data_IF_996725060611
#
_entry.id   IF_996725060611
#
_cell.length_a   1.000
_cell.length_b   1.000
_cell.length_c   1.000
_cell.angle_alpha   90.00
_cell.angle_beta   90.00
_cell.angle_gamma   90.00
#
_symmetry.space_group_name_H-M   'P 1'
#
loop_
_entity.id
_entity.type
_entity.pdbx_description
1 polymer ?
#
# COMPACT_ATOMS: atom_id res chain seq x y z
N UNK A 1 -4.31 -3.21 55.24
CA UNK A 1 -4.72 -2.26 53.64
C UNK A 1 -3.47 -1.77 53.14
N UNK A 2 -3.01 -2.43 52.62
CA UNK A 2 -1.74 -2.71 51.06
C UNK A 2 -1.91 -1.25 50.61
N UNK A 3 -1.04 -0.17 50.99
CA UNK A 3 -0.87 0.78 49.63
C UNK A 3 0.16 0.63 48.00
N UNK A 4 -0.84 -0.32 47.69
CA UNK A 4 -0.41 -0.58 46.34
C UNK A 4 0.20 0.30 45.21
N UNK A 5 1.83 0.32 45.05
CA UNK A 5 2.24 1.17 44.38
C UNK A 5 2.05 0.59 43.08
N UNK A 6 1.23 1.89 42.11
CA UNK A 6 1.15 1.51 40.94
C UNK A 6 1.87 2.13 39.97
N UNK A 7 2.82 1.12 38.85
CA UNK A 7 3.66 1.79 38.65
C UNK A 7 3.56 2.56 37.58
N UNK A 8 3.46 3.63 36.84
CA UNK A 8 3.45 3.79 35.38
C UNK A 8 4.73 4.42 34.36
N UNK A 9 4.33 4.39 33.25
CA UNK A 9 5.22 4.37 32.23
C UNK A 9 4.65 6.04 31.62
N UNK A 10 5.79 7.10 32.01
CA UNK A 10 6.13 8.19 31.82
C UNK A 10 6.65 8.91 30.46
N UNK A 11 5.95 8.90 29.87
CA UNK A 11 6.57 9.24 28.12
C UNK A 11 6.69 11.39 28.22
N UNK A 12 7.95 11.33 28.07
CA UNK A 12 8.72 12.70 28.35
C UNK A 12 9.27 13.38 27.04
N UNK A 13 8.62 14.62 26.85
CA UNK A 13 9.32 15.07 25.51
C UNK A 13 10.86 15.30 25.46
N UNK A 14 11.19 14.79 24.99
CA UNK A 14 13.20 15.12 24.86
C UNK A 14 13.67 16.77 24.30
N UNK A 15 12.47 17.73 24.07
CA UNK A 15 13.39 18.67 24.01
C UNK A 15 13.02 20.00 24.69
N UNK A 16 11.57 19.31 25.86
CA UNK A 16 11.20 20.46 26.70
C UNK A 16 11.14 19.97 28.03
N UNK A 17 11.47 18.61 28.02
CA UNK A 17 11.14 18.11 29.30
C UNK A 17 9.84 17.83 30.11
N UNK A 18 9.07 18.43 29.06
CA UNK A 18 7.37 17.85 29.41
C UNK A 18 6.76 16.81 28.88
N UNK A 19 6.09 16.27 30.13
CA UNK A 19 5.32 15.04 30.04
C UNK A 19 4.25 15.14 28.84
N UNK A 20 4.63 14.31 28.18
CA UNK A 20 3.65 14.05 27.42
C UNK A 20 2.25 13.08 27.27
N UNK A 21 2.63 11.65 28.02
CA UNK A 21 1.89 10.87 28.42
C UNK A 21 2.14 10.39 29.68
N UNK A 22 1.06 9.83 30.33
CA UNK A 22 0.90 8.64 32.15
C UNK A 22 0.28 7.59 31.02
N UNK A 23 0.47 6.32 31.51
CA UNK A 23 -0.15 5.18 31.54
C UNK A 23 0.37 4.68 32.65
N UNK A 24 -0.36 3.92 33.56
CA UNK A 24 -0.37 2.93 34.37
C UNK A 24 -0.16 1.34 33.63
N UNK A 25 1.05 0.92 34.29
CA UNK A 25 1.65 -0.31 33.12
C UNK A 25 0.48 -1.50 32.94
N UNK A 26 -0.60 -1.48 34.28
CA UNK A 26 -1.92 -2.33 34.41
C UNK A 26 -2.51 -2.11 33.03
N UNK A 27 -2.91 -0.60 32.44
CA UNK A 27 -3.64 -0.60 31.47
C UNK A 27 -3.18 -0.34 29.84
N UNK A 28 -1.76 -0.31 30.01
CA UNK A 28 -1.11 -0.29 28.46
C UNK A 28 -1.47 -1.00 27.32
N UNK A 29 -1.68 -2.01 27.55
CA UNK A 29 -2.18 -3.13 26.30
C UNK A 29 -3.89 -2.67 26.15
N UNK A 30 -4.42 -2.27 27.15
CA UNK A 30 -6.01 -1.77 26.72
C UNK A 30 -6.08 -0.60 26.04
N UNK A 31 -4.82 0.74 26.67
CA UNK A 31 -5.31 2.20 25.97
C UNK A 31 -4.40 1.60 24.30
N UNK A 32 -3.48 1.19 23.78
CA UNK A 32 -2.40 0.72 22.92
C UNK A 32 -3.66 -0.19 22.33
N UNK A 33 -4.13 -0.73 22.46
CA UNK A 33 -5.50 -1.74 21.84
C UNK A 33 -6.96 -1.08 21.29
N UNK A 34 -6.93 0.06 22.07
CA UNK A 34 -7.82 0.81 22.20
C UNK A 34 -7.57 2.31 20.79
N UNK A 35 -6.73 2.36 20.77
CA UNK A 35 -5.98 3.25 20.22
C UNK A 35 -5.53 2.63 18.36
N UNK A 36 -4.73 1.61 18.21
CA UNK A 36 -5.05 0.48 17.45
C UNK A 36 -6.11 0.44 16.65
N UNK A 37 -7.28 -0.07 17.18
CA UNK A 37 -8.98 0.07 16.60
C UNK A 37 -9.18 1.15 16.18
N UNK A 38 -9.22 2.21 16.87
CA UNK A 38 -9.80 3.58 16.54
C UNK A 38 -8.75 4.63 15.09
N UNK A 39 -7.63 4.16 15.20
CA UNK A 39 -6.73 4.07 13.85
C UNK A 39 -7.23 3.51 12.86
N UNK A 40 -7.67 2.11 12.84
CA UNK A 40 -8.41 1.67 11.39
C UNK A 40 -7.51 0.09 11.50
N UNK A 41 -6.52 0.35 12.77
CA UNK A 41 -5.52 -0.76 12.60
C UNK A 41 -4.50 -0.58 11.64
N UNK A 42 -4.33 0.85 12.09
CA UNK A 42 -3.00 1.38 12.20
C UNK A 42 -1.56 1.28 13.01
N UNK A 43 -0.28 1.51 12.45
CA UNK A 43 1.03 1.61 13.44
C UNK A 43 1.70 0.90 12.77
N UNK A 44 3.05 1.23 13.17
CA UNK A 44 4.46 0.63 12.51
C UNK A 44 5.25 -0.68 13.96
N UNK A 45 4.56 -0.72 15.05
CA UNK A 45 4.47 -1.39 15.74
C UNK A 45 4.60 -2.82 15.27
N UNK A 46 5.15 -3.46 15.05
CA UNK A 46 4.72 -4.94 14.77
C UNK A 46 3.97 -6.09 15.55
N UNK A 47 4.33 -5.91 17.33
CA UNK A 47 3.96 -6.17 18.78
C UNK A 47 2.43 -6.53 18.42
N UNK A 48 1.52 -5.77 17.78
CA UNK A 48 0.61 -5.39 17.99
C UNK A 48 -0.31 -6.00 16.60
N UNK A 49 -0.14 -6.10 15.35
CA UNK A 49 -0.18 -6.03 14.43
C UNK A 49 -0.18 -7.67 14.38
N UNK A 50 0.66 -8.24 15.21
CA UNK A 50 1.03 -9.57 14.63
C UNK A 50 0.15 -10.19 15.98
N UNK A 51 -0.63 -9.70 16.82
CA UNK A 51 -1.34 -10.20 18.12
C UNK A 51 -3.29 -9.62 18.12
N UNK A 52 -3.13 -8.95 17.37
CA UNK A 52 -4.57 -8.13 16.74
C UNK A 52 -5.13 -9.55 15.51
N UNK A 53 -6.44 -10.05 15.84
CA UNK A 53 -6.95 -10.88 15.17
C UNK A 53 -7.12 -10.06 13.41
N UNK A 54 -7.92 -9.16 13.44
CA UNK A 54 -7.77 -8.24 12.56
C UNK A 54 -7.25 -7.97 11.83
N UNK A 55 -5.80 -7.97 12.09
CA UNK A 55 -4.68 -7.82 11.46
C UNK A 55 -3.75 -9.02 10.66
N UNK A 56 -3.82 -10.01 11.24
CA UNK A 56 -3.33 -11.74 11.48
C UNK A 56 -4.43 -11.30 10.23
N UNK A 57 -5.55 -11.37 10.22
CA UNK A 57 -6.52 -12.17 9.09
C UNK A 57 -5.71 -11.08 7.35
N UNK A 58 -5.66 -9.94 7.87
CA UNK A 58 -4.90 -9.42 6.51
C UNK A 58 -3.48 -9.97 5.87
N UNK A 59 -3.05 -10.31 7.35
CA UNK A 59 -1.49 -10.12 7.11
C UNK A 59 -1.48 -11.82 6.71
N UNK A 60 -2.43 -13.12 6.58
CA UNK A 60 -2.40 -13.81 6.18
C UNK A 60 -1.96 -13.59 4.80
N UNK A 61 -0.23 -14.06 4.39
CA UNK A 61 -0.02 -13.89 3.28
C UNK A 61 -0.45 -14.87 2.45
N UNK A 62 -1.20 -14.70 1.65
CA UNK A 62 -2.45 -15.78 0.83
C UNK A 62 -0.95 -16.06 0.58
N UNK A 63 -0.59 -17.88 0.76
CA UNK A 63 0.00 -18.69 0.27
C UNK A 63 -0.14 -18.94 -1.26
N UNK A 64 -0.83 -17.86 -1.79
CA UNK A 64 -0.30 -17.32 -3.25
C UNK A 64 0.86 -18.14 -4.31
N UNK A 65 0.32 -18.88 -4.66
CA UNK A 65 1.47 -19.99 -5.16
C UNK A 65 2.39 -18.72 -6.60
N UNK A 66 3.20 -18.62 -5.94
CA UNK A 66 3.78 -17.79 -6.81
C UNK A 66 3.36 -17.78 -8.62
N UNK A 67 2.46 -16.83 -8.64
CA UNK A 67 2.11 -16.84 -10.44
C UNK A 67 3.34 -16.77 -11.10
N UNK A 68 3.62 -18.14 -11.75
CA UNK A 68 4.84 -18.23 -12.52
C UNK A 68 4.59 -17.35 -14.24
N UNK A 69 4.27 -16.17 -14.18
CA UNK A 69 4.20 -15.24 -15.40
C UNK A 69 5.35 -15.90 -16.08
N UNK A 70 5.13 -16.72 -17.10
CA UNK A 70 5.93 -17.28 -18.26
C UNK A 70 6.18 -15.34 -18.73
N UNK A 71 7.72 -15.11 -19.76
CA UNK A 71 7.42 -14.19 -20.28
C UNK A 71 6.75 -14.73 -21.49
N UNK A 72 6.09 -13.50 -22.10
CA UNK A 72 5.67 -13.38 -23.22
C UNK A 72 7.01 -13.03 -24.34
N UNK A 73 7.50 -14.16 -24.70
CA UNK A 73 9.03 -13.46 -25.90
C UNK A 73 8.00 -13.96 -27.35
N UNK A 74 8.38 -12.94 -28.25
CA UNK A 74 8.46 -13.01 -29.96
C UNK A 74 9.56 -13.01 -30.48
N UNK A 75 9.78 -14.30 -31.39
CA UNK A 75 10.85 -14.45 -31.98
C UNK A 75 10.97 -13.89 -32.86
N UNK A 76 10.13 -12.88 -33.55
CA UNK A 76 10.35 -11.92 -34.64
C UNK A 76 9.90 -10.41 -34.59
N UNK A 77 9.92 -9.39 -34.95
CA UNK A 77 9.35 -8.35 -35.11
C UNK A 77 8.13 -8.05 -35.54
N UNK A 78 7.32 -7.42 -34.82
CA UNK A 78 5.69 -7.70 -34.91
C UNK A 78 5.28 -8.71 -34.87
N UNK A 79 5.51 -10.10 -34.45
CA UNK A 79 5.02 -11.05 -34.39
C UNK A 79 4.09 -11.05 -33.27
N UNK A 80 4.66 -10.25 -32.35
CA UNK A 80 3.32 -10.39 -31.26
C UNK A 80 3.96 -8.84 -30.29
N UNK A 81 2.51 -8.15 -30.02
CA UNK A 81 3.21 -6.67 -29.20
C UNK A 81 1.59 -6.86 -28.23
N UNK A 82 2.04 -5.90 -27.70
CA UNK A 82 1.41 -5.25 -26.08
C UNK A 82 0.44 -3.72 -26.81
N UNK A 83 -0.71 -4.01 -26.69
CA UNK A 83 -1.56 -2.82 -26.97
C UNK A 83 -2.15 -2.16 -25.23
N UNK A 84 -1.73 -1.48 -24.89
CA UNK A 84 -2.08 -0.31 -23.61
C UNK A 84 -2.79 0.94 -24.25
N UNK A 85 -3.84 1.56 -23.28
CA UNK A 85 -4.47 2.53 -23.39
C UNK A 85 -4.03 3.41 -22.07
N UNK A 86 -3.40 4.54 -22.37
CA UNK A 86 -3.15 5.28 -21.07
C UNK A 86 -4.10 6.38 -20.92
N UNK A 87 -4.82 6.62 -19.51
CA UNK A 87 -5.73 7.14 -19.49
C UNK A 87 -5.49 9.00 -19.00
N UNK A 88 -5.92 10.03 -19.80
CA UNK A 88 -4.93 11.22 -19.46
C UNK A 88 -6.70 12.23 -19.70
N UNK A 89 -8.05 11.97 -19.72
CA UNK A 89 -8.55 12.81 -18.94
C UNK A 89 -8.86 13.31 -17.76
N UNK A 90 -7.72 13.20 -17.25
CA UNK A 90 -7.93 14.56 -16.04
C UNK A 90 -7.23 15.53 -15.94
N UNK A 91 -5.93 15.40 -17.27
CA UNK A 91 -5.28 16.41 -17.45
C UNK A 91 -4.95 16.16 -19.02
N UNK A 92 -6.06 16.22 -19.82
CA UNK A 92 -6.57 16.55 -21.97
C UNK A 92 -5.02 17.75 -22.35
N UNK A 93 -4.84 16.99 -23.32
CA UNK A 93 -3.69 17.67 -24.39
C UNK A 93 -4.74 18.18 -25.29
N UNK A 94 -5.68 19.25 -25.93
CA UNK A 94 -6.60 19.87 -26.13
C UNK A 94 -7.66 19.02 -26.32
N UNK A 95 -7.60 18.04 -27.99
CA UNK A 95 -8.51 17.33 -28.12
C UNK A 95 -8.28 15.39 -27.59
N UNK A 96 -7.18 15.32 -27.22
CA UNK A 96 -6.90 14.06 -26.94
C UNK A 96 -6.47 14.09 -25.21
N UNK A 97 -7.21 12.84 -25.14
CA UNK A 97 -7.78 12.64 -23.57
C UNK A 97 -6.97 11.09 -23.23
N UNK A 98 -6.37 10.45 -24.38
CA UNK A 98 -5.87 9.09 -24.65
C UNK A 98 -4.60 9.31 -25.25
N UNK A 99 -3.31 7.86 -24.45
CA UNK A 99 -2.49 7.53 -25.25
C UNK A 99 -2.10 6.09 -25.89
N UNK A 100 -3.06 5.73 -27.03
CA UNK A 100 -2.29 4.22 -27.45
C UNK A 100 -1.06 4.16 -27.18
N UNK A 101 -0.64 2.95 -26.54
CA UNK A 101 0.85 2.21 -26.51
C UNK A 101 0.46 1.33 -26.91
N UNK A 102 2.04 0.56 -28.11
CA UNK A 102 1.88 -0.22 -28.57
C UNK A 102 3.53 -0.31 -28.24
N UNK A 103 3.71 -1.75 -28.14
CA UNK A 103 4.87 -2.44 -27.24
C UNK A 103 5.25 -3.92 -28.07
N UNK A 104 6.22 -4.07 -28.98
CA UNK A 104 6.70 -4.81 -29.70
C UNK A 104 7.48 -5.76 -28.63
N UNK A 105 7.26 -7.00 -28.48
CA UNK A 105 7.66 -8.25 -27.63
C UNK A 105 9.50 -8.64 -27.61
N UNK A 106 9.74 -8.82 -29.02
CA UNK A 106 10.84 -8.78 -29.83
C UNK A 106 12.47 -8.09 -29.08
N UNK A 107 11.74 -6.82 -29.94
CA UNK A 107 12.63 -5.45 -29.35
C UNK A 107 12.21 -4.70 -28.67
N UNK A 108 10.79 -4.66 -28.11
CA UNK A 108 10.62 -3.77 -27.09
C UNK A 108 10.79 -2.03 -27.83
N UNK A 109 10.67 -1.88 -28.99
CA UNK A 109 9.82 -0.69 -29.58
C UNK A 109 8.99 -0.32 -29.26
N UNK A 110 8.61 0.82 -28.62
CA UNK A 110 7.49 1.57 -28.53
C UNK A 110 7.03 2.40 -29.07
N UNK A 111 6.05 2.42 -29.51
CA UNK A 111 5.11 3.53 -30.30
C UNK A 111 3.71 3.98 -29.52
N UNK A 112 3.76 5.48 -29.57
CA UNK A 112 2.96 6.34 -28.71
C UNK A 112 2.08 7.13 -30.03
N UNK A 113 1.13 7.09 -29.49
CA UNK A 113 0.09 7.60 -30.38
C UNK A 113 -1.40 8.44 -29.81
N UNK A 114 -1.36 9.74 -29.97
CA UNK A 114 -2.54 10.35 -29.01
C UNK A 114 -3.73 10.05 -29.83
N UNK A 115 -4.41 9.49 -28.63
CA UNK A 115 -6.12 9.75 -29.20
C UNK A 115 -7.24 10.65 -28.63
N UNK A 116 -8.40 11.01 -29.19
CA UNK A 116 -9.03 11.54 -29.03
C UNK A 116 -10.30 10.77 -28.16
N UNK A 117 -10.23 9.07 -28.58
CA UNK A 117 -11.38 8.47 -28.31
C UNK A 117 -11.12 7.02 -27.96
N UNK A 118 -11.27 6.35 -27.12
CA UNK A 118 -11.24 5.44 -26.64
C UNK A 118 -11.69 4.12 -28.21
N UNK A 119 -12.97 4.00 -28.56
CA UNK A 119 -13.76 3.37 -29.29
C UNK A 119 -12.90 3.33 -30.67
N UNK A 120 -13.12 2.30 -30.84
CA UNK A 120 -12.54 1.61 -32.26
C UNK A 120 -13.77 2.20 -33.55
N UNK A 121 -13.48 2.76 -34.43
CA UNK A 121 -14.51 2.96 -35.66
C UNK A 121 -13.89 2.26 -37.12
#
# INVERSE_FOLDING_TARGET
MEKGRINRLIIVNQEDNQIKYVCAYENLFDEIDLHHKQVGHGGIDKTFIELCYGCQQKNVKDGSKKVVVKPIVSDGFMHRGQFDLIDFQSMPDGLYKFIMHYQDHHNKLSHLCPLCSKEAR
#
